data_IF_167446404467
#
_entry.id   IF_167446404467
#
_cell.length_a   1.000
_cell.length_b   1.000
_cell.length_c   1.000
_cell.angle_alpha   90.00
_cell.angle_beta   90.00
_cell.angle_gamma   90.00
#
_symmetry.space_group_name_H-M   'P 1'
#
loop_
_entity.id
_entity.type
_entity.pdbx_description
1 polymer ?
#
# COMPACT_ATOMS: atom_id res chain seq x y z
N UNK A 1 22.62 9.93 -16.27
CA UNK A 1 23.62 9.13 -16.64
C UNK A 1 24.05 8.89 -18.12
N UNK A 2 22.70 8.30 -18.30
CA UNK A 2 22.11 7.56 -19.93
C UNK A 2 22.48 8.09 -21.08
N UNK A 3 22.55 10.12 -20.93
CA UNK A 3 22.21 11.00 -22.04
C UNK A 3 24.13 10.90 -21.84
N UNK A 4 25.24 9.84 -20.95
CA UNK A 4 26.51 10.35 -21.28
C UNK A 4 26.70 8.42 -21.69
N UNK A 5 28.10 8.52 -22.10
CA UNK A 5 28.85 7.32 -22.84
C UNK A 5 28.79 6.24 -21.09
N UNK A 6 27.71 5.44 -21.05
CA UNK A 6 27.86 4.58 -19.70
C UNK A 6 28.91 3.15 -20.14
N UNK A 7 30.22 3.16 -19.49
CA UNK A 7 30.96 1.79 -19.89
C UNK A 7 30.71 0.71 -18.58
N UNK A 8 29.93 0.68 -17.63
CA UNK A 8 30.16 -0.22 -16.02
C UNK A 8 28.96 0.38 -15.50
N UNK A 9 28.00 -0.56 -14.97
CA UNK A 9 27.45 -0.71 -13.53
C UNK A 9 28.16 -1.99 -12.97
N UNK A 10 28.18 -1.56 -11.61
CA UNK A 10 28.68 -2.41 -10.79
C UNK A 10 27.61 -2.64 -9.32
N UNK A 11 26.95 -3.30 -9.55
CA UNK A 11 25.72 -3.73 -8.08
C UNK A 11 26.50 -4.31 -7.23
N UNK A 12 26.71 -3.94 -6.33
CA UNK A 12 27.48 -4.18 -4.61
C UNK A 12 26.73 -4.79 -3.86
N UNK A 13 25.29 -4.33 -3.67
CA UNK A 13 24.16 -5.12 -2.70
C UNK A 13 24.60 -4.14 -1.88
N UNK A 14 24.58 -4.46 -0.44
CA UNK A 14 24.81 -3.58 0.95
C UNK A 14 26.23 -4.08 1.18
N UNK A 15 27.40 -3.72 1.22
CA UNK A 15 28.65 -4.24 1.68
C UNK A 15 28.46 -3.55 3.33
N UNK A 16 27.65 -2.49 3.63
CA UNK A 16 28.13 -2.07 4.56
C UNK A 16 27.41 -2.80 5.91
N UNK A 17 27.63 -3.13 7.22
CA UNK A 17 27.33 -3.64 8.16
C UNK A 17 25.80 -3.01 9.08
N UNK A 18 26.47 -1.77 9.09
CA UNK A 18 25.96 -1.02 9.88
C UNK A 18 24.78 -0.06 9.06
N UNK A 19 24.74 0.17 8.17
CA UNK A 19 22.85 0.46 6.87
C UNK A 19 22.95 -0.23 6.36
N UNK A 20 21.37 -0.49 5.72
CA UNK A 20 20.68 -0.94 5.31
C UNK A 20 20.48 -0.54 3.74
N UNK A 21 21.12 0.15 3.14
CA UNK A 21 21.28 0.50 1.80
C UNK A 21 22.56 -0.07 0.67
N UNK A 22 21.59 -0.38 -0.23
CA UNK A 22 22.34 -1.07 -1.54
C UNK A 22 22.48 0.18 -2.60
N UNK A 23 24.12 -0.13 -2.83
CA UNK A 23 25.10 0.40 -3.69
C UNK A 23 25.38 0.23 -5.05
N UNK A 24 25.97 1.20 -5.84
CA UNK A 24 26.42 0.98 -7.00
C UNK A 24 27.93 1.57 -7.32
N UNK A 25 28.40 1.00 -8.01
CA UNK A 25 29.08 1.74 -8.69
C UNK A 25 29.29 1.91 -10.14
N UNK A 26 29.42 3.07 -10.62
CA UNK A 26 29.03 3.57 -12.59
C UNK A 26 30.13 4.10 -12.85
N UNK A 27 30.37 3.47 -13.90
CA UNK A 27 32.30 4.64 -14.95
C UNK A 27 31.42 5.06 -16.16
N UNK A 28 31.18 6.41 -16.61
CA UNK A 28 30.36 7.12 -17.77
C UNK A 28 31.89 8.09 -17.90
N UNK A 29 31.70 7.68 -19.90
CA UNK A 29 32.60 9.36 -20.13
C UNK A 29 31.50 10.33 -20.67
N UNK A 30 31.64 11.28 -20.53
CA UNK A 30 30.97 12.34 -20.47
C UNK A 30 31.31 12.81 -22.25
N UNK A 31 30.49 12.12 -22.85
CA UNK A 31 30.15 12.23 -24.10
C UNK A 31 29.03 11.51 -24.95
N UNK A 32 28.23 12.09 -26.00
CA UNK A 32 27.06 11.13 -26.64
C UNK A 32 27.25 9.78 -26.33
N UNK A 33 26.47 8.57 -26.28
CA UNK A 33 27.10 7.25 -26.58
C UNK A 33 26.36 7.07 -27.97
N UNK A 34 27.29 6.54 -28.70
CA UNK A 34 27.30 5.63 -30.12
C UNK A 34 25.86 4.68 -29.39
N UNK A 35 25.43 4.60 -31.40
CA UNK A 35 24.46 3.53 -31.02
C UNK A 35 24.82 2.06 -30.89
N UNK A 36 25.55 1.27 -30.62
CA UNK A 36 26.27 0.26 -30.53
C UNK A 36 26.90 0.22 -28.98
N UNK A 37 26.92 1.34 -28.11
CA UNK A 37 27.34 1.24 -26.78
C UNK A 37 27.01 0.22 -25.99
N UNK A 38 28.12 -0.54 -25.64
CA UNK A 38 28.18 -1.74 -24.80
C UNK A 38 28.07 -1.17 -23.64
N UNK A 39 27.46 -1.29 -21.99
CA UNK A 39 27.58 -1.28 -21.06
C UNK A 39 27.87 -3.10 -20.41
N UNK A 40 29.15 -2.71 -19.67
CA UNK A 40 29.15 -3.99 -18.74
C UNK A 40 28.42 -3.97 -17.08
N UNK A 41 27.62 -4.80 -16.91
CA UNK A 41 26.82 -5.24 -15.70
C UNK A 41 27.55 -6.03 -14.92
N UNK A 42 28.08 -5.66 -13.84
CA UNK A 42 28.70 -6.69 -12.76
C UNK A 42 27.54 -6.94 -11.67
N UNK A 43 27.29 -7.99 -11.41
CA UNK A 43 26.54 -8.45 -10.05
C UNK A 43 27.56 -8.42 -9.26
N UNK A 44 27.72 -8.03 -7.84
CA UNK A 44 28.18 -8.40 -6.88
C UNK A 44 27.36 -9.18 -5.61
N UNK A 45 26.55 -8.70 -5.94
CA UNK A 45 25.23 -9.67 -4.57
C UNK A 45 25.79 -10.90 -4.16
N UNK A 46 26.59 -11.66 -4.42
CA UNK A 46 26.74 -13.22 -4.19
C UNK A 46 28.39 -12.98 -3.71
N UNK A 47 29.03 -12.28 -4.73
CA UNK A 47 30.65 -12.51 -4.36
C UNK A 47 31.03 -11.10 -4.87
N UNK A 48 31.65 -10.15 -3.99
CA UNK A 48 32.28 -8.36 -4.74
C UNK A 48 33.45 -8.82 -5.30
N UNK A 49 34.53 -9.60 -4.85
CA UNK A 49 35.36 -9.95 -5.89
C UNK A 49 35.26 -11.04 -6.98
N UNK A 50 34.50 -11.54 -7.52
CA UNK A 50 33.84 -12.28 -7.97
C UNK A 50 33.08 -12.04 -8.79
N UNK A 51 32.52 -10.89 -9.60
CA UNK A 51 31.17 -10.80 -9.76
C UNK A 51 30.68 -11.49 -10.83
N UNK A 52 29.55 -11.71 -10.57
CA UNK A 52 28.83 -12.18 -12.43
C UNK A 52 28.79 -11.13 -13.29
N UNK A 53 29.66 -10.91 -14.44
CA UNK A 53 29.84 -9.96 -15.85
C UNK A 53 28.69 -10.45 -17.00
N UNK A 54 27.81 -9.64 -17.22
CA UNK A 54 27.27 -9.52 -18.43
C UNK A 54 27.09 -8.34 -19.39
N UNK A 55 26.80 -8.19 -20.51
CA UNK A 55 26.97 -7.42 -21.20
C UNK A 55 25.79 -6.74 -22.19
N UNK A 56 24.73 -5.58 -21.89
CA UNK A 56 23.77 -5.18 -22.63
C UNK A 56 24.41 -3.78 -23.52
N UNK A 57 23.33 -3.55 -24.21
CA UNK A 57 23.41 -2.42 -25.34
C UNK A 57 22.99 -1.31 -24.42
N UNK A 58 23.80 0.24 -24.30
CA UNK A 58 22.98 0.73 -23.77
C UNK A 58 21.70 1.58 -24.08
N UNK A 59 21.32 1.23 -25.29
CA UNK A 59 19.87 1.46 -25.59
C UNK A 59 18.73 0.76 -25.02
N UNK A 60 19.31 -0.51 -24.77
CA UNK A 60 18.29 -1.11 -23.86
C UNK A 60 17.57 -0.63 -23.08
N UNK A 61 18.83 -0.07 -22.24
CA UNK A 61 18.39 0.63 -20.98
C UNK A 61 17.54 2.23 -21.17
N UNK A 62 17.43 3.04 -22.10
CA UNK A 62 17.16 4.24 -22.56
C UNK A 62 15.73 4.07 -22.89
N UNK A 63 15.67 2.35 -23.64
CA UNK A 63 14.44 2.16 -24.16
C UNK A 63 13.11 1.30 -23.11
N UNK A 64 13.44 2.06 -21.93
CA UNK A 64 12.75 1.81 -21.00
C UNK A 64 12.24 2.07 -20.38
N UNK A 65 10.90 2.09 -19.73
CA UNK A 65 10.39 3.39 -18.84
C UNK A 65 11.06 4.36 -17.31
N UNK A 66 11.35 5.18 -17.66
CA UNK A 66 12.19 6.03 -16.78
C UNK A 66 13.75 5.95 -17.03
N UNK A 67 13.95 5.33 -17.88
CA UNK A 67 15.47 4.70 -18.57
C UNK A 67 16.05 3.93 -17.24
N UNK A 68 15.35 3.05 -16.88
CA UNK A 68 15.71 2.25 -15.73
C UNK A 68 17.28 1.75 -15.83
N UNK A 69 17.97 1.33 -15.33
CA UNK A 69 19.30 0.45 -15.44
C UNK A 69 19.05 -0.61 -14.33
N UNK A 70 19.20 -1.88 -15.16
CA UNK A 70 18.59 -3.50 -14.56
C UNK A 70 19.47 -4.11 -14.82
N UNK A 71 19.58 -5.34 -14.04
CA UNK A 71 20.51 -6.24 -14.32
C UNK A 71 20.23 -6.89 -15.53
N UNK A 72 20.75 -7.38 -16.58
CA UNK A 72 20.79 -7.71 -17.73
C UNK A 72 20.12 -9.57 -17.78
N UNK A 73 19.61 -10.40 -16.95
CA UNK A 73 19.12 -11.81 -16.96
C UNK A 73 18.66 -11.83 -18.06
N UNK A 74 18.47 -13.20 -18.35
CA UNK A 74 17.80 -14.12 -19.21
C UNK A 74 16.22 -13.26 -19.55
N UNK A 75 15.83 -13.72 -17.93
CA UNK A 75 14.67 -13.35 -17.62
C UNK A 75 14.00 -11.92 -18.03
N UNK A 76 15.28 -10.94 -17.50
CA UNK A 76 14.98 -9.31 -17.66
C UNK A 76 14.99 -9.01 -19.25
N UNK A 77 15.68 -9.55 -20.09
CA UNK A 77 15.67 -9.52 -21.31
C UNK A 77 14.79 -10.02 -22.10
N UNK A 78 14.18 -11.08 -21.34
CA UNK A 78 13.20 -11.63 -22.31
C UNK A 78 11.73 -10.49 -22.11
N UNK A 79 11.74 -10.61 -20.57
CA UNK A 79 10.44 -9.28 -20.61
C UNK A 79 10.45 -8.01 -21.39
N UNK A 80 11.95 -7.46 -21.04
CA UNK A 80 12.39 -6.29 -21.80
C UNK A 80 12.11 -6.58 -23.42
N UNK A 81 12.45 -7.78 -24.02
CA UNK A 81 12.26 -7.94 -25.56
C UNK A 81 10.27 -7.85 -25.52
N UNK A 82 9.41 -8.49 -24.99
CA UNK A 82 8.21 -8.76 -25.28
C UNK A 82 7.39 -7.54 -24.99
N UNK A 83 8.13 -6.63 -23.50
CA UNK A 83 7.23 -5.54 -23.44
C UNK A 83 7.41 -4.13 -23.30
N UNK A 84 9.05 -3.93 -23.23
CA UNK A 84 10.30 -2.73 -23.12
C UNK A 84 9.68 -1.95 -23.79
N UNK A 85 9.89 -1.65 -25.65
CA UNK A 85 9.17 -0.71 -25.64
C UNK A 85 7.66 -0.21 -25.89
N UNK A 86 6.86 -1.32 -25.70
CA UNK A 86 5.06 -1.26 -25.69
C UNK A 86 5.24 0.01 -24.50
N UNK A 87 5.92 -0.84 -23.43
CA UNK A 87 5.34 0.13 -22.21
C UNK A 87 5.79 1.51 -22.07
N UNK A 88 7.31 1.15 -22.52
CA UNK A 88 7.75 3.28 -22.35
C UNK A 88 7.08 3.73 -23.47
N UNK A 89 6.48 3.48 -24.16
CA UNK A 89 5.92 4.38 -25.19
C UNK A 89 4.36 4.64 -24.65
N UNK A 90 3.40 3.54 -24.15
CA UNK A 90 2.59 3.91 -22.93
C UNK A 90 3.19 4.85 -22.35
N UNK A 91 4.47 5.07 -21.66
CA UNK A 91 4.62 5.83 -20.32
C UNK A 91 4.75 7.24 -21.23
N UNK A 92 5.52 7.28 -21.85
CA UNK A 92 5.88 8.58 -23.09
C UNK A 92 4.49 9.69 -22.94
N UNK A 93 3.34 8.45 -23.88
CA UNK A 93 1.90 8.68 -24.26
C UNK A 93 1.46 9.52 -22.94
N UNK A 94 1.13 8.47 -22.38
CA UNK A 94 0.29 8.59 -20.68
C UNK A 94 0.38 8.84 -19.60
N UNK A 95 2.12 8.87 -19.22
CA UNK A 95 2.19 9.54 -17.89
C UNK A 95 2.08 10.64 -17.26
N UNK A 96 2.25 11.91 -18.29
CA UNK A 96 1.42 13.10 -17.42
C UNK A 96 0.43 13.06 -17.73
N UNK A 97 -0.61 12.80 -18.35
CA UNK A 97 -2.33 12.74 -18.10
C UNK A 97 -2.84 12.11 -17.10
N UNK A 98 -2.19 10.76 -16.89
CA UNK A 98 -2.40 9.58 -15.57
C UNK A 98 -1.68 10.81 -14.06
N UNK A 99 -0.68 11.58 -14.12
CA UNK A 99 0.28 11.79 -12.77
C UNK A 99 -0.68 13.61 -12.44
N UNK A 100 -1.57 14.43 -13.57
CA UNK A 100 -1.56 15.71 -13.62
C UNK A 100 -2.81 15.77 -13.76
N UNK A 101 -3.71 16.66 -12.52
CA UNK A 101 -5.14 16.99 -12.98
C UNK A 101 -5.36 18.22 -13.44
N UNK A 102 -4.00 18.44 -14.70
CA UNK A 102 -4.39 20.19 -15.16
C UNK A 102 -5.30 20.33 -16.05
N UNK A 103 -5.84 19.43 -16.70
CA UNK A 103 -6.87 19.23 -17.70
C UNK A 103 -8.19 18.03 -17.47
N UNK A 104 -8.46 17.90 -16.41
CA UNK A 104 -9.06 16.24 -16.08
C UNK A 104 -10.42 15.94 -16.80
N UNK A 105 -11.11 17.29 -17.10
CA UNK A 105 -11.90 16.50 -18.24
C UNK A 105 -11.78 16.12 -19.56
N UNK A 106 -10.07 17.02 -20.20
CA UNK A 106 -10.20 16.74 -21.17
C UNK A 106 -8.91 15.49 -21.34
N UNK A 107 -8.29 14.91 -19.99
CA UNK A 107 -7.36 14.15 -20.05
C UNK A 107 -8.54 12.60 -20.06
N UNK A 108 -9.56 12.76 -18.99
CA UNK A 108 -10.66 11.83 -18.75
C UNK A 108 -10.86 11.62 -20.15
N UNK A 109 -11.68 12.40 -21.10
CA UNK A 109 -12.12 11.67 -22.44
C UNK A 109 -10.93 10.91 -23.30
N UNK A 110 -9.83 11.79 -23.35
CA UNK A 110 -9.03 10.78 -24.09
C UNK A 110 -8.59 9.42 -23.27
N UNK A 111 -8.65 9.43 -21.89
CA UNK A 111 -8.43 7.63 -21.21
C UNK A 111 -9.43 6.87 -21.63
N UNK A 112 -11.20 7.05 -21.55
CA UNK A 112 -12.02 6.67 -21.79
C UNK A 112 -12.05 5.87 -23.30
N UNK A 113 -11.66 7.06 -24.37
CA UNK A 113 -11.92 6.34 -25.59
C UNK A 113 -10.34 5.38 -25.62
N UNK A 114 -9.18 5.76 -24.72
CA UNK A 114 -8.62 4.73 -25.11
C UNK A 114 -9.10 3.41 -24.39
N UNK A 115 -9.77 3.32 -23.11
CA UNK A 115 -10.08 2.12 -22.67
C UNK A 115 -11.05 1.58 -23.57
N UNK A 116 -11.91 1.96 -24.16
CA UNK A 116 -12.71 2.14 -25.12
C UNK A 116 -12.11 1.14 -26.49
N UNK A 117 -11.20 1.17 -26.29
CA UNK A 117 -10.28 0.85 -28.21
C UNK A 117 -9.32 -0.33 -27.81
N UNK A 118 -9.45 -0.74 -26.62
CA UNK A 118 -8.29 -1.99 -25.64
C UNK A 118 -9.53 -3.28 -26.16
N UNK A 119 -8.09 -3.84 -26.84
CA UNK A 119 -8.57 -5.69 -27.35
C UNK A 119 -8.13 -6.38 -25.97
N UNK A 120 -8.34 -8.04 -26.43
CA UNK A 120 -8.10 -8.72 -25.45
C UNK A 120 -6.13 -9.01 -26.09
N UNK A 121 -5.29 -8.93 -25.57
CA UNK A 121 -3.61 -8.99 -25.41
C UNK A 121 -2.64 -7.39 -25.63
N UNK A 122 -3.63 -6.61 -25.92
CA UNK A 122 -3.55 -5.62 -25.69
C UNK A 122 -2.75 -4.60 -24.36
N UNK A 123 -1.19 -4.51 -24.23
CA UNK A 123 -0.79 -3.97 -23.13
C UNK A 123 -1.56 -2.22 -22.45
N UNK A 124 -1.36 -2.10 -21.42
CA UNK A 124 -1.71 -0.91 -21.07
C UNK A 124 -1.19 -0.92 -19.66
N UNK A 125 -1.18 0.64 -19.31
CA UNK A 125 -0.91 1.19 -17.63
C UNK A 125 -2.10 1.01 -16.88
N UNK A 126 -1.62 0.44 -15.76
CA UNK A 126 -2.49 0.29 -14.29
C UNK A 126 -2.73 1.37 -14.44
N UNK A 127 -2.36 3.12 -14.59
CA UNK A 127 -2.91 3.86 -14.34
C UNK A 127 -3.94 4.56 -15.15
N UNK A 128 -3.89 3.98 -16.61
CA UNK A 128 -4.78 4.05 -17.64
C UNK A 128 -6.21 3.56 -17.08
N UNK A 129 -6.11 2.28 -16.26
CA UNK A 129 -7.22 1.78 -16.41
C UNK A 129 -7.98 2.10 -14.46
N UNK A 130 -7.45 2.14 -14.51
CA UNK A 130 -7.80 2.54 -12.34
C UNK A 130 -7.59 4.01 -12.06
N UNK A 131 -8.66 4.59 -11.21
CA UNK A 131 -8.18 5.78 -10.60
C UNK A 131 -7.36 5.65 -9.15
N UNK A 132 -7.19 6.22 -8.08
CA UNK A 132 -6.88 6.08 -7.04
C UNK A 132 -5.74 7.11 -6.83
N UNK A 133 -5.57 7.37 -5.43
CA UNK A 133 -4.77 8.02 -4.84
C UNK A 133 -3.99 7.46 -2.89
N UNK A 134 -3.52 8.00 -2.52
CA UNK A 134 -3.54 7.98 -0.92
C UNK A 134 -4.58 9.28 -0.10
N UNK A 135 -5.17 8.35 0.72
CA UNK A 135 -5.92 8.35 1.85
C UNK A 135 -5.72 9.41 2.30
N UNK A 136 -6.53 9.89 3.82
CA UNK A 136 -6.52 10.81 4.79
C UNK A 136 -5.32 10.66 5.59
N UNK A 137 -4.66 11.78 5.96
CA UNK A 137 -3.87 11.90 6.95
C UNK A 137 -4.02 12.81 8.20
N UNK A 138 -4.89 12.26 9.45
CA UNK A 138 -6.04 12.69 10.00
C UNK A 138 -4.87 13.65 10.98
N UNK A 139 -2.99 13.70 11.23
CA UNK A 139 -2.09 14.10 11.98
C UNK A 139 -2.29 13.39 13.61
N UNK A 140 -3.53 13.32 14.03
CA UNK A 140 -3.82 13.03 15.28
C UNK A 140 -4.63 11.99 15.61
N UNK A 141 -4.21 10.34 15.06
CA UNK A 141 -4.79 9.37 15.36
C UNK A 141 -5.73 9.22 16.24
N UNK A 142 -4.83 9.50 17.72
CA UNK A 142 -5.43 9.08 18.90
C UNK A 142 -6.71 9.61 19.20
N UNK A 143 -7.08 11.15 18.18
CA UNK A 143 -8.02 12.09 18.68
C UNK A 143 -9.66 10.73 17.96
N UNK A 144 -9.35 10.47 16.75
CA UNK A 144 -10.18 9.94 15.47
C UNK A 144 -10.07 8.89 14.97
N UNK A 145 -9.18 7.97 15.74
CA UNK A 145 -8.68 6.58 15.17
C UNK A 145 -9.52 5.96 16.40
N UNK A 146 -10.56 4.40 16.27
CA UNK A 146 -10.70 3.71 16.84
C UNK A 146 -10.85 1.89 16.49
N UNK A 147 -10.70 1.39 17.32
CA UNK A 147 -10.59 -0.12 16.96
C UNK A 147 -12.14 -0.97 17.28
N UNK A 148 -12.15 -1.52 16.04
CA UNK A 148 -13.68 -2.58 16.73
C UNK A 148 -13.37 -3.34 18.09
N UNK A 149 -14.10 -3.60 19.05
CA UNK A 149 -14.42 -3.82 19.93
C UNK A 149 -14.06 -5.59 19.62
N UNK A 150 -14.42 -6.42 18.57
CA UNK A 150 -14.35 -7.79 18.32
C UNK A 150 -13.50 -8.20 17.53
N UNK A 151 -11.86 -7.28 17.86
CA UNK A 151 -10.79 -7.50 17.10
C UNK A 151 -9.82 -7.64 17.74
N UNK A 152 -8.86 -8.86 17.22
CA UNK A 152 -7.40 -8.86 18.03
C UNK A 152 -6.73 -7.80 18.38
N UNK A 153 -6.97 -6.84 17.99
CA UNK A 153 -6.67 -5.22 18.25
C UNK A 153 -7.32 -4.98 19.64
N UNK A 154 -8.39 -4.75 19.55
CA UNK A 154 -8.74 -4.60 20.34
C UNK A 154 -8.52 -5.54 22.11
N UNK A 155 -8.49 -6.72 21.85
CA UNK A 155 -7.93 -7.85 22.82
C UNK A 155 -6.68 -7.68 22.83
N UNK A 156 -6.01 -7.19 22.19
CA UNK A 156 -4.52 -7.01 22.54
C UNK A 156 -4.24 -5.59 23.68
N UNK A 157 -5.08 -4.61 23.31
CA UNK A 157 -4.86 -3.69 23.95
C UNK A 157 -5.85 -3.66 25.23
N UNK A 158 -6.49 -4.37 25.39
CA UNK A 158 -7.32 -4.78 26.94
C UNK A 158 -6.68 -5.51 27.54
N UNK A 159 -5.46 -5.89 27.47
CA UNK A 159 -4.75 -6.97 28.41
C UNK A 159 -3.54 -6.09 28.41
N UNK A 160 -3.00 -5.16 26.94
CA UNK A 160 -1.88 -4.76 27.38
C UNK A 160 -2.10 -3.35 28.47
N UNK A 161 -2.98 -2.64 28.61
CA UNK A 161 -3.31 -1.13 29.24
C UNK A 161 -2.98 -1.42 30.65
N UNK A 162 -3.49 -1.97 31.39
CA UNK A 162 -3.07 -2.36 32.80
C UNK A 162 -1.37 -3.01 33.17
N UNK A 163 -0.94 -3.15 32.47
CA UNK A 163 0.47 -3.65 32.19
C UNK A 163 0.98 -2.10 31.87
N UNK A 164 0.62 -0.98 30.62
CA UNK A 164 1.35 0.19 30.40
C UNK A 164 1.23 1.04 31.44
N UNK A 165 -0.15 1.32 31.97
CA UNK A 165 -0.28 2.18 33.34
C UNK A 165 0.68 2.04 34.69
N UNK A 166 0.72 0.42 34.50
CA UNK A 166 1.97 0.09 35.92
C UNK A 166 3.18 0.34 35.36
N UNK A 167 3.75 0.40 34.17
CA UNK A 167 5.18 0.66 33.68
C UNK A 167 4.92 2.13 33.79
N UNK A 168 4.37 3.09 33.47
CA UNK A 168 4.55 4.29 33.32
C UNK A 168 4.32 4.98 35.25
N UNK A 169 3.36 4.58 35.82
CA UNK A 169 2.85 4.76 37.01
C UNK A 169 4.36 4.63 38.03
N UNK A 170 5.24 3.47 37.63
CA UNK A 170 6.35 3.27 38.59
C UNK A 170 7.45 4.06 37.78
N UNK A 171 7.37 4.97 36.53
CA UNK A 171 8.57 6.22 36.17
C UNK A 171 8.08 6.96 36.53
N UNK A 172 6.90 7.71 36.97
CA UNK A 172 5.88 8.99 36.82
C UNK A 172 5.33 8.62 38.32
N UNK A 173 6.67 8.53 39.76
CA UNK A 173 5.65 8.87 40.98
C UNK A 173 4.73 9.70 41.51
N UNK A 174 5.42 11.13 40.42
CA UNK A 174 4.06 12.18 40.60
C UNK A 174 2.48 12.07 39.99
N UNK A 175 2.17 10.60 39.19
CA UNK A 175 1.27 10.93 38.38
C UNK A 175 -0.18 9.91 39.76
N UNK A 176 0.52 9.39 41.00
CA UNK A 176 0.36 8.48 41.77
C UNK A 176 -0.85 8.86 42.59
N UNK A 177 -2.50 9.27 42.70
CA UNK A 177 -3.51 9.94 42.77
C UNK A 177 -3.12 9.43 44.26
N UNK A 178 -3.87 10.09 45.38
CA UNK A 178 -3.97 9.99 46.79
C UNK A 178 -4.87 8.52 46.65
N UNK A 179 -6.35 8.59 45.95
CA UNK A 179 -6.95 7.40 45.86
C UNK A 179 -5.87 6.21 45.67
N UNK A 180 -4.96 5.89 44.47
CA UNK A 180 -4.03 4.79 44.84
C UNK A 180 -3.15 4.78 45.58
N UNK A 181 -2.82 5.30 46.67
CA UNK A 181 -2.27 5.11 47.78
C UNK A 181 -3.18 4.74 49.16
N UNK A 182 -4.44 4.43 48.78
CA UNK A 182 -5.17 3.81 49.31
C UNK A 182 -5.44 2.50 49.49
N UNK A 183 -4.59 1.92 48.45
CA UNK A 183 -4.34 0.31 48.52
C UNK A 183 -2.77 -0.30 48.80
N UNK A 184 -2.60 -1.04 49.21
CA UNK A 184 -1.25 -1.50 49.22
C UNK A 184 -0.21 -1.80 48.09
N UNK A 185 -0.71 -1.10 47.03
CA UNK A 185 0.29 -0.76 45.70
C UNK A 185 -0.58 -0.41 44.67
N UNK A 186 0.02 0.53 43.94
CA UNK A 186 -0.59 0.76 42.40
C UNK A 186 -1.19 -0.11 41.80
N UNK A 187 -0.39 -0.87 41.72
CA UNK A 187 -0.89 -2.20 41.35
C UNK A 187 -2.11 -3.18 41.28
N UNK A 188 -1.95 -3.29 43.09
CA UNK A 188 -3.40 -3.23 43.53
C UNK A 188 -4.61 -2.94 43.16
N UNK A 189 -4.26 -1.26 43.46
CA UNK A 189 -5.50 -0.86 42.56
C UNK A 189 -5.78 -0.61 41.23
N UNK A 190 -4.84 -0.70 40.34
CA UNK A 190 -5.32 -1.55 38.69
C UNK A 190 -5.73 -2.46 38.79
N UNK A 191 -5.55 -3.54 39.59
CA UNK A 191 -5.99 -4.90 39.43
C UNK A 191 -8.01 -4.78 40.04
N UNK A 192 -8.42 -3.46 40.82
CA UNK A 192 -9.46 -3.34 41.38
C UNK A 192 -10.06 -2.67 40.33
N UNK A 193 -9.51 -2.53 39.24
CA UNK A 193 -10.47 -1.21 38.12
C UNK A 193 -11.17 -2.57 37.13
N UNK A 194 -12.45 -2.29 36.50
CA UNK A 194 -13.19 -2.42 35.44
C UNK A 194 -12.40 -2.21 34.27
N UNK A 195 -12.64 -2.99 33.45
CA UNK A 195 -12.28 -2.78 31.93
C UNK A 195 -13.04 -0.95 31.39
N UNK A 196 -13.33 -0.52 31.82
CA UNK A 196 -14.20 0.50 31.60
C UNK A 196 -13.07 1.63 32.57
N UNK A 197 -12.77 1.56 33.46
CA UNK A 197 -12.26 2.94 34.35
C UNK A 197 -10.69 2.73 34.31
N UNK A 198 -10.27 1.11 33.80
CA UNK A 198 -8.65 1.04 33.23
C UNK A 198 -8.90 1.83 31.59
N UNK A 199 -9.83 2.27 31.00
CA UNK A 199 -9.80 2.62 30.08
C UNK A 199 -10.02 4.58 30.17
N UNK A 200 -11.02 4.76 31.19
CA UNK A 200 -10.87 6.10 31.73
C UNK A 200 -9.54 6.42 32.08
N UNK A 201 -8.75 5.80 33.03
CA UNK A 201 -7.68 6.00 33.40
C UNK A 201 -6.64 6.60 32.33
N UNK A 202 -6.64 5.53 31.52
CA UNK A 202 -5.34 5.07 30.55
C UNK A 202 -5.59 6.63 29.63
N UNK A 203 -6.92 7.34 29.77
CA UNK A 203 -7.35 8.56 28.56
C UNK A 203 -6.80 9.58 29.42
N UNK A 204 -6.80 9.64 30.55
CA UNK A 204 -7.05 10.87 31.56
C UNK A 204 -5.85 10.98 31.77
N UNK A 205 -4.95 9.73 31.84
CA UNK A 205 -3.34 9.95 31.45
C UNK A 205 -2.84 10.45 30.23
N UNK A 206 -3.13 10.02 29.59
CA UNK A 206 -3.06 10.77 27.79
C UNK A 206 -2.80 12.52 27.95
N UNK A 207 -4.11 12.90 28.57
CA UNK A 207 -4.79 14.12 28.21
C UNK A 207 -3.70 15.22 29.41
N UNK A 208 -3.27 14.50 30.59
CA UNK A 208 -2.32 15.44 31.56
C UNK A 208 -0.89 14.93 30.96
N UNK A 209 -0.44 13.85 30.57
CA UNK A 209 0.88 13.80 30.44
C UNK A 209 1.23 14.01 29.06
N UNK A 210 0.35 13.80 28.14
CA UNK A 210 0.68 13.62 26.60
C UNK A 210 0.48 11.87 25.80
N UNK A 211 -0.17 12.05 24.47
CA UNK A 211 -0.97 11.60 24.08
C UNK A 211 0.00 10.06 23.83
N UNK A 212 0.98 10.09 23.60
CA UNK A 212 2.14 9.02 23.40
C UNK A 212 2.76 8.57 24.45
N UNK A 213 2.43 8.95 25.73
CA UNK A 213 3.20 8.00 27.12
C UNK A 213 2.79 6.87 27.30
N UNK A 214 2.30 6.10 26.57
CA UNK A 214 2.25 4.70 26.33
C UNK A 214 2.26 4.30 24.95
N UNK A 215 2.86 4.86 24.17
CA UNK A 215 3.14 4.47 22.58
C UNK A 215 2.10 4.33 21.77
N UNK A 216 2.27 4.14 20.09
CA UNK A 216 1.23 4.85 19.39
C UNK A 216 0.33 3.92 19.23
N UNK A 217 0.32 2.28 19.54
CA UNK A 217 -0.42 1.41 19.34
C UNK A 217 -1.82 1.61 20.47
N UNK A 218 -1.70 2.04 21.36
CA UNK A 218 -2.09 2.31 22.50
C UNK A 218 -2.89 3.47 22.30
N UNK A 219 -2.68 4.78 21.30
CA UNK A 219 -3.66 5.38 21.39
C UNK A 219 -5.10 5.26 21.39
N UNK A 220 -5.66 4.64 21.01
CA UNK A 220 -6.88 3.96 20.13
C UNK A 220 -7.36 3.95 21.34
N UNK A 221 -9.08 4.65 20.95
CA UNK A 221 -10.29 4.19 22.08
C UNK A 221 -10.82 2.87 20.94
N UNK A 222 -11.42 2.13 21.98
CA UNK A 222 -12.29 0.81 21.46
C UNK A 222 -14.04 1.33 21.43
N UNK A 223 -14.27 0.64 20.41
CA UNK A 223 -15.76 0.94 19.97
C UNK A 223 -16.41 -0.10 19.76
N UNK A 224 -17.74 -0.36 20.20
CA UNK A 224 -18.55 -1.54 19.74
C UNK A 224 -19.13 -1.16 18.36
N UNK A 225 -19.74 -2.46 17.68
CA UNK A 225 -20.17 -2.56 16.44
C UNK A 225 -21.65 -1.65 16.15
N UNK A 226 -22.19 -1.05 17.57
CA UNK A 226 -23.28 -0.34 17.39
C UNK A 226 -23.39 1.05 17.16
N UNK A 227 -21.70 1.40 17.34
CA UNK A 227 -21.32 2.89 17.48
C UNK A 227 -20.86 3.56 16.20
N UNK A 228 -20.61 1.59 14.61
CA UNK A 228 -20.46 1.93 13.57
C UNK A 228 -21.70 2.17 12.91
N UNK A 229 -21.35 3.30 12.12
CA UNK A 229 -22.00 3.37 11.23
C UNK A 229 -22.67 2.09 9.90
N UNK A 230 -23.62 2.15 9.49
CA UNK A 230 -23.73 1.83 8.31
C UNK A 230 -23.47 2.14 7.08
N UNK A 231 -22.44 1.86 6.05
CA UNK A 231 -22.00 2.92 5.16
C UNK A 231 -22.83 3.29 4.23
N UNK A 232 -23.80 2.15 4.01
CA UNK A 232 -24.76 2.17 2.71
C UNK A 232 -25.83 2.70 2.86
N UNK A 233 -26.02 2.90 4.40
CA UNK A 233 -27.29 3.81 4.74
C UNK A 233 -26.73 5.30 4.48
N UNK A 234 -25.70 5.86 4.59
CA UNK A 234 -25.16 6.88 5.02
C UNK A 234 -25.62 7.84 3.28
N UNK A 235 -26.26 9.08 3.83
CA UNK A 235 -26.62 10.11 2.66
C UNK A 235 -24.94 10.62 2.19
N UNK A 236 -25.45 11.15 0.82
CA UNK A 236 -24.03 11.45 0.25
C UNK A 236 -23.83 12.99 1.34
N UNK A 237 -24.23 13.79 2.07
CA UNK A 237 -24.26 14.78 3.09
C UNK A 237 -23.44 14.66 4.23
N UNK A 238 -23.59 13.01 4.94
CA UNK A 238 -23.09 12.47 5.61
C UNK A 238 -21.81 11.91 5.47
N UNK A 239 -21.77 10.80 4.25
CA UNK A 239 -20.09 10.91 3.68
C UNK A 239 -19.03 12.11 3.51
N UNK A 240 -19.51 13.06 3.27
CA UNK A 240 -19.43 14.30 2.40
C UNK A 240 -18.83 15.34 4.16
N UNK A 241 -19.94 15.47 4.63
CA UNK A 241 -19.94 16.26 5.66
C UNK A 241 -19.71 15.98 7.36
N UNK A 242 -19.98 14.59 7.39
CA UNK A 242 -20.24 14.03 8.83
C UNK A 242 -21.64 13.85 9.41
N UNK A 243 -21.51 12.68 10.45
CA UNK A 243 -22.39 12.25 10.45
C UNK A 243 -22.93 13.27 11.96
N UNK A 244 -24.13 13.13 12.60
CA UNK A 244 -24.66 14.18 13.61
C UNK A 244 -24.27 13.07 14.63
N UNK A 245 -24.03 13.42 15.68
CA UNK A 245 -23.48 12.69 17.21
C UNK A 245 -24.56 12.15 17.86
N UNK A 246 -25.70 12.57 17.41
CA UNK A 246 -26.72 11.37 18.27
C UNK A 246 -27.19 10.09 17.06
N UNK A 247 -26.43 10.27 15.91
CA UNK A 247 -26.46 8.60 15.65
C UNK A 247 -25.13 8.07 15.62
N UNK A 248 -24.77 6.43 15.48
CA UNK A 248 -23.66 6.12 15.02
C UNK A 248 -22.74 6.70 13.91
N UNK A 249 -21.65 7.32 14.41
CA UNK A 249 -20.73 7.62 13.57
C UNK A 249 -19.52 7.97 13.72
N UNK A 250 -19.22 6.24 13.72
CA UNK A 250 -17.75 5.79 13.42
C UNK A 250 -18.35 5.19 12.10
N UNK A 251 -17.12 5.10 11.19
CA UNK A 251 -17.19 4.68 9.76
C UNK A 251 -15.99 3.37 9.77
N UNK A 252 -15.84 2.93 8.68
CA UNK A 252 -14.48 1.84 8.46
C UNK A 252 -13.55 2.70 8.41
N UNK A 253 -12.73 2.43 8.44
CA UNK A 253 -11.63 3.05 8.56
C UNK A 253 -10.25 2.00 8.14
N UNK A 254 -9.77 1.66 6.57
CA UNK A 254 -8.43 1.44 5.84
C UNK A 254 -7.45 1.67 6.36
N UNK A 255 -6.65 1.44 7.71
CA UNK A 255 -5.38 1.54 7.57
C UNK A 255 -4.33 0.57 6.90
N UNK A 256 -3.05 1.25 6.73
CA UNK A 256 -2.30 0.58 6.60
C UNK A 256 -1.76 -0.60 7.01
N UNK A 257 -1.70 -1.87 6.58
CA UNK A 257 -1.31 -3.26 6.95
C UNK A 257 0.00 -3.54 7.35
N UNK A 258 0.66 -3.64 8.41
CA UNK A 258 1.74 -3.75 8.99
C UNK A 258 2.55 -5.51 8.20
N UNK A 259 1.41 -6.20 8.79
CA UNK A 259 1.35 -7.39 8.69
C UNK A 259 1.32 -7.88 7.12
N UNK A 260 0.68 -7.17 6.22
CA UNK A 260 1.28 -7.58 4.67
C UNK A 260 0.22 -8.15 4.49
N UNK A 261 -1.29 -8.65 4.25
CA UNK A 261 -2.39 -9.59 3.96
C UNK A 261 -2.69 -9.18 2.79
N UNK A 262 -2.58 -10.46 1.81
CA UNK A 262 -2.52 -10.59 0.51
C UNK A 262 -4.68 -11.03 0.47
N UNK A 263 -5.31 -10.29 -0.68
CA UNK A 263 -7.04 -10.70 -0.73
C UNK A 263 -7.66 -10.16 0.14
N UNK A 264 -7.21 -10.44 0.94
CA UNK A 264 -8.55 -9.83 2.15
C UNK A 264 -7.92 -10.13 3.53
N UNK A 265 -8.51 -8.94 4.21
CA UNK A 265 -8.31 -8.07 5.66
C UNK A 265 -9.53 -7.49 5.89
N UNK A 266 -10.16 -8.01 7.12
CA UNK A 266 -11.08 -7.40 7.79
C UNK A 266 -10.09 -6.22 8.20
N UNK A 267 -10.83 -4.97 7.91
CA UNK A 267 -10.75 -3.84 8.43
C UNK A 267 -10.88 -3.82 10.33
N UNK A 268 -9.92 -3.12 10.88
CA UNK A 268 -9.90 -3.24 12.55
C UNK A 268 -10.34 -1.98 13.41
N UNK A 269 -10.27 -0.84 12.06
CA UNK A 269 -10.39 0.13 12.57
C UNK A 269 -11.36 0.90 12.12
N UNK A 270 -11.88 1.82 12.99
CA UNK A 270 -12.64 2.97 12.70
C UNK A 270 -12.35 4.23 12.58
N UNK A 271 -12.82 5.07 12.26
CA UNK A 271 -12.61 7.05 12.28
C UNK A 271 -14.09 7.30 12.72
N UNK A 272 -13.59 8.28 13.14
CA UNK A 272 -15.03 9.08 14.34
C UNK A 272 -15.54 10.02 13.16
N UNK A 273 -16.52 10.13 12.55
CA UNK A 273 -16.68 10.59 11.37
C UNK A 273 -17.77 11.80 11.64
N UNK A 274 -17.77 12.48 12.78
CA UNK A 274 -19.01 13.48 13.12
C UNK A 274 -18.30 14.60 12.11
N UNK A 275 -19.68 15.87 12.10
CA UNK A 275 -19.49 16.91 11.20
C UNK A 275 -18.49 17.35 12.11
N UNK A 276 -18.32 17.71 13.48
CA UNK A 276 -17.32 18.37 13.86
C UNK A 276 -16.10 18.09 13.57
N UNK A 277 -15.59 16.58 13.47
CA UNK A 277 -14.42 15.78 13.30
C UNK A 277 -13.96 16.11 11.58
N UNK A 278 -14.95 15.64 11.11
CA UNK A 278 -14.86 16.44 9.33
C UNK A 278 -14.32 17.68 9.14
N UNK A 279 -15.31 18.76 9.88
CA UNK A 279 -15.06 19.81 9.85
C UNK A 279 -13.24 20.49 10.39
N UNK A 280 -13.02 20.10 11.57
CA UNK A 280 -11.85 20.05 11.63
C UNK A 280 -10.24 19.33 11.06
N UNK A 281 -10.92 18.19 10.53
CA UNK A 281 -10.07 17.12 9.41
C UNK A 281 -9.77 18.18 7.97
N UNK A 282 -10.71 18.95 7.38
CA UNK A 282 -10.75 19.60 6.57
C UNK A 282 -10.23 20.87 6.79
N UNK A 283 -10.14 21.68 7.67
CA UNK A 283 -9.47 23.17 8.26
C UNK A 283 -8.20 22.85 8.92
N UNK A 284 -7.65 21.60 9.39
CA UNK A 284 -6.70 21.89 9.96
C UNK A 284 -5.40 21.55 9.31
N UNK A 285 -4.06 22.69 9.43
CA UNK A 285 -2.95 22.75 8.45
C UNK A 285 -2.34 21.38 8.30
N UNK A 286 -2.38 20.80 9.75
CA UNK A 286 -1.63 19.65 10.12
C UNK A 286 -2.08 18.18 8.67
N UNK A 287 -3.37 18.27 9.34
CA UNK A 287 -4.06 17.14 8.75
C UNK A 287 -3.98 17.33 6.93
N UNK A 288 -4.08 16.25 6.38
CA UNK A 288 -4.35 16.30 4.56
C UNK A 288 -5.28 15.37 4.62
N UNK A 289 -6.16 16.40 4.26
CA UNK A 289 -7.73 15.66 3.62
C UNK A 289 -7.65 15.80 2.19
N UNK A 290 -7.25 14.58 1.69
CA UNK A 290 -6.95 13.90 0.68
C UNK A 290 -7.11 12.92 0.41
N UNK A 291 -7.53 12.59 -1.21
CA UNK A 291 -8.64 10.92 -1.42
C UNK A 291 -9.86 11.14 -1.06
N UNK A 292 -10.26 12.17 -0.88
CA UNK A 292 -11.66 12.19 -0.18
C UNK A 292 -12.71 11.56 -1.82
N UNK A 293 -12.42 12.09 -2.61
CA UNK A 293 -13.27 11.31 -3.89
C UNK A 293 -13.32 10.46 -3.41
N UNK A 294 -12.79 9.81 -3.22
CA UNK A 294 -12.80 8.33 -3.26
C UNK A 294 -12.93 7.26 -2.13
N UNK A 295 -13.05 8.23 -0.81
CA UNK A 295 -13.95 7.51 0.14
C UNK A 295 -15.05 6.95 0.10
N UNK A 296 -15.52 5.75 0.51
CA UNK A 296 -16.43 5.28 0.96
C UNK A 296 -17.15 3.80 -0.28
N UNK A 297 -15.62 3.80 -1.61
CA UNK A 297 -15.70 3.37 -2.35
C UNK A 297 -15.11 1.99 -2.34
N UNK A 298 -15.96 0.99 -2.74
CA UNK A 298 -14.72 -0.28 -2.85
C UNK A 298 -13.62 -0.09 -4.13
N UNK A 299 -13.05 -1.07 -4.06
CA UNK A 299 -11.70 -1.41 -4.73
C UNK A 299 -10.73 -2.33 -4.64
N UNK A 300 -9.79 -1.78 -4.63
CA UNK A 300 -8.46 -2.45 -4.02
C UNK A 300 -7.52 -1.80 -3.17
N UNK A 301 -6.71 -2.31 -2.58
CA UNK A 301 -5.86 -1.46 -1.39
C UNK A 301 -4.55 -2.67 -1.20
N UNK A 302 -3.16 -1.78 -0.67
CA UNK A 302 -2.35 -2.29 -0.29
C UNK A 302 -1.41 -1.26 0.93
N UNK A 303 -0.28 -1.37 1.59
CA UNK A 303 -0.21 -0.63 2.42
C UNK A 303 1.57 -0.75 1.64
N UNK A 304 1.80 0.92 1.96
CA UNK A 304 2.88 1.27 1.18
C UNK A 304 4.53 1.04 1.30
N UNK A 305 4.55 -0.13 2.38
CA UNK A 305 5.43 -0.90 3.27
C UNK A 305 5.74 -2.13 2.19
N UNK A 306 6.50 -2.52 1.60
CA UNK A 306 6.52 -3.90 1.22
C UNK A 306 7.87 -4.31 1.03
N UNK A 307 8.21 -5.43 2.03
CA UNK A 307 10.04 -6.24 1.75
C UNK A 307 9.76 -7.34 1.24
N UNK A 308 9.14 -8.04 0.71
CA UNK A 308 8.94 -9.52 0.17
C UNK A 308 8.66 -9.10 -1.08
N UNK A 309 7.18 -9.14 -1.23
CA UNK A 309 6.34 -9.30 -2.68
C UNK A 309 5.68 -8.42 -2.40
N UNK A 310 4.73 -7.65 -3.75
CA UNK A 310 3.28 -7.06 -3.70
C UNK A 310 2.26 -7.39 -2.37
N UNK A 311 1.42 -7.34 -1.58
CA UNK A 311 0.41 -7.62 -1.14
C UNK A 311 -1.06 -6.53 -1.44
N UNK A 312 -1.75 -7.33 -2.48
CA UNK A 312 -3.19 -6.40 -2.35
C UNK A 312 -3.88 -6.91 -1.90
N UNK A 313 -5.12 -6.62 -1.68
CA UNK A 313 -6.32 -6.78 -1.35
C UNK A 313 -7.67 -6.33 -1.67
N UNK A 314 -8.59 -7.04 -1.44
CA UNK A 314 -9.94 -5.78 -1.89
C UNK A 314 -9.97 -5.24 -0.42
N UNK A 315 -10.43 -3.92 -1.20
CA UNK A 315 -10.74 -2.63 -0.14
C UNK A 315 -12.01 -2.52 0.13
N UNK A 316 -12.64 -2.59 0.88
CA UNK A 316 -14.33 -2.60 1.36
C UNK A 316 -14.65 -1.23 1.47
N UNK A 317 -16.64 -1.11 1.20
CA UNK A 317 -16.50 0.71 1.42
C UNK A 317 -15.97 1.25 2.78
N UNK A 318 -15.21 1.64 2.93
CA UNK A 318 -14.11 2.45 3.84
C UNK A 318 -13.61 3.84 3.68
N UNK A 319 -13.27 4.78 4.52
CA UNK A 319 -12.07 5.92 4.09
C UNK A 319 -10.89 4.99 4.53
N UNK A 320 -9.76 5.72 3.33
CA UNK A 320 -8.46 4.87 3.41
C UNK A 320 -7.25 5.88 3.91
N UNK A 321 -6.75 5.42 5.04
CA UNK A 321 -5.46 6.42 5.04
C UNK A 321 -4.47 6.79 3.65
N UNK A 322 -3.47 7.18 4.24
CA UNK A 322 -2.05 8.18 3.60
C UNK A 322 -1.52 6.73 3.54
N UNK A 323 -1.16 6.00 4.48
CA UNK A 323 -0.65 4.48 4.70
C UNK A 323 -1.27 3.11 3.53
N UNK A 324 -2.51 3.86 3.58
CA UNK A 324 -2.98 2.61 2.24
C UNK A 324 -2.91 2.98 1.23
N UNK A 325 -2.71 2.40 0.16
CA UNK A 325 -3.02 3.28 -1.33
C UNK A 325 -3.96 2.46 -1.30
N UNK A 326 -4.50 3.31 -2.26
CA UNK A 326 -6.12 2.55 -3.05
C UNK A 326 -6.33 2.75 -4.34
N UNK A 327 -6.58 2.10 -4.84
CA UNK A 327 -7.16 2.16 -6.61
C UNK A 327 -8.55 1.49 -6.85
N UNK A 328 -9.23 1.65 -7.87
CA UNK A 328 -10.32 2.02 -8.23
C UNK A 328 -10.56 1.41 -9.82
N UNK A 329 -11.16 0.39 -10.11
CA UNK A 329 -10.98 -0.04 -11.71
C UNK A 329 -12.11 0.90 -12.58
N UNK A 330 -12.27 1.40 -13.42
CA UNK A 330 -13.00 2.63 -14.24
C UNK A 330 -12.90 2.00 -15.70
N UNK A 331 -12.22 0.49 -15.22
CA UNK A 331 -12.39 -0.28 -17.10
C UNK A 331 -12.92 -1.48 -17.20
N UNK A 332 -14.06 -1.54 -17.51
CA UNK A 332 -15.01 -3.22 -17.85
C UNK A 332 -14.03 -4.14 -17.97
N UNK A 333 -13.47 -3.85 -18.89
CA UNK A 333 -12.55 -5.09 -20.20
C UNK A 333 -11.30 -5.87 -18.63
N UNK A 334 -11.01 -4.73 -17.86
CA UNK A 334 -10.13 -5.37 -17.20
C UNK A 334 -10.52 -4.98 -15.57
N UNK A 335 -11.34 -5.77 -14.91
CA UNK A 335 -12.10 -6.29 -13.59
C UNK A 335 -11.37 -6.05 -12.56
N UNK A 336 -11.67 -5.45 -11.31
CA UNK A 336 -10.62 -5.27 -10.68
C UNK A 336 -9.97 -6.64 -9.69
N UNK A 337 -11.24 -7.01 -9.51
CA UNK A 337 -10.37 -8.92 -9.41
C UNK A 337 -9.38 -9.66 -10.29
N UNK A 338 -9.33 -9.47 -11.70
CA UNK A 338 -8.09 -9.36 -12.69
C UNK A 338 -7.22 -8.54 -12.09
N UNK A 339 -6.93 -7.46 -11.75
CA UNK A 339 -6.37 -6.42 -11.33
C UNK A 339 -5.63 -7.25 -10.15
N UNK A 340 -6.22 -7.46 -9.22
CA UNK A 340 -5.92 -8.32 -7.89
C UNK A 340 -5.10 -9.58 -8.48
N UNK A 341 -5.81 -9.91 -8.97
CA UNK A 341 -4.34 -11.13 -9.31
C UNK A 341 -3.30 -11.17 -10.26
N UNK A 342 -3.01 -9.98 -10.68
CA UNK A 342 -1.73 -9.79 -11.59
C UNK A 342 -0.93 -8.83 -10.31
N UNK A 343 -1.35 -7.88 -9.63
CA UNK A 343 -0.48 -7.55 -8.67
C UNK A 343 -0.07 -8.60 -7.71
N UNK A 344 -1.15 -9.40 -7.04
CA UNK A 344 -0.39 -10.52 -6.44
C UNK A 344 0.57 -11.58 -7.15
N UNK A 345 0.40 -11.59 -8.13
CA UNK A 345 1.88 -12.78 -8.57
C UNK A 345 3.05 -12.11 -8.36
N UNK A 346 3.82 -13.16 -8.35
CA UNK A 346 5.38 -13.25 -7.98
C UNK A 346 5.61 -12.12 -9.26
N UNK A 347 5.50 -12.63 -10.33
CA UNK A 347 6.01 -12.07 -11.34
C UNK A 347 6.04 -10.12 -11.44
N UNK A 348 4.67 -9.71 -11.19
CA UNK A 348 4.61 -8.14 -10.87
C UNK A 348 5.72 -7.59 -9.63
N UNK A 349 5.49 -8.44 -8.43
CA UNK A 349 6.61 -8.21 -7.33
C UNK A 349 7.90 -7.90 -8.34
N UNK A 350 8.57 -9.14 -9.03
CA UNK A 350 9.38 -9.01 -9.93
C UNK A 350 9.95 -7.61 -10.44
N UNK A 351 8.77 -7.78 -11.42
CA UNK A 351 8.75 -6.31 -12.26
C UNK A 351 8.85 -5.22 -11.36
N UNK A 352 8.21 -4.95 -10.41
CA UNK A 352 8.54 -3.50 -9.62
C UNK A 352 9.89 -3.15 -9.22
N UNK A 353 10.40 -4.59 -8.48
CA UNK A 353 11.66 -4.44 -8.21
C UNK A 353 12.67 -4.35 -9.13
N UNK A 354 12.60 -4.59 -10.59
CA UNK A 354 13.49 -4.71 -11.80
C UNK A 354 13.18 -3.55 -11.84
N UNK A 355 12.02 -3.07 -12.84
CA UNK A 355 11.71 -1.81 -13.76
C UNK A 355 10.91 -0.20 -13.36
N UNK A 356 10.78 -0.69 -12.21
CA UNK A 356 9.78 0.63 -11.63
C UNK A 356 11.02 0.98 -10.40
N UNK A 357 10.49 0.56 -9.23
CA UNK A 357 11.17 0.76 -7.70
C UNK A 357 11.87 -0.74 -7.26
N UNK A 358 13.01 -0.73 -6.39
CA UNK A 358 13.77 -1.23 -5.74
C UNK A 358 13.26 -1.26 -4.27
N UNK A 359 12.99 0.01 -4.11
CA UNK A 359 12.94 0.45 -2.50
C UNK A 359 12.07 -0.84 -1.91
N UNK A 360 11.84 -0.68 -0.27
CA UNK A 360 10.82 -1.10 0.44
C UNK A 360 9.59 -0.80 0.39
N UNK A 361 9.66 0.83 -0.24
CA UNK A 361 8.21 1.13 -0.77
C UNK A 361 7.27 1.13 -1.96
N UNK A 362 5.95 0.71 -2.12
CA UNK A 362 5.57 0.94 -3.31
C UNK A 362 4.19 1.40 -3.23
N UNK A 363 4.20 2.87 -3.88
CA UNK A 363 3.83 4.09 -3.77
C UNK A 363 2.90 3.73 -5.26
N UNK A 364 1.37 4.71 -4.83
CA UNK A 364 0.36 5.28 -6.08
C UNK A 364 1.17 5.32 -7.44
N UNK A 365 2.08 5.79 -7.88
CA UNK A 365 2.57 5.90 -8.75
C UNK A 365 3.69 5.39 -8.97
N UNK A 366 4.00 4.01 -8.69
CA UNK A 366 4.62 2.91 -9.06
C UNK A 366 3.73 1.99 -9.63
N UNK A 367 2.62 2.17 -8.85
CA UNK A 367 1.48 1.18 -9.16
C UNK A 367 1.08 1.40 -10.42
N UNK A 368 0.51 2.74 -10.75
CA UNK A 368 0.54 3.22 -11.80
C UNK A 368 0.99 2.51 -13.52
N UNK A 369 2.48 2.49 -13.33
CA UNK A 369 3.68 2.18 -14.12
C UNK A 369 3.32 0.22 -14.53
N UNK A 370 2.38 0.32 -13.35
CA UNK A 370 2.43 -1.52 -14.29
C UNK A 370 1.73 -1.56 -15.83
N UNK A 371 2.73 -2.57 -16.60
CA UNK A 371 1.85 -3.36 -17.58
C UNK A 371 0.83 -3.99 -17.02
N UNK A 372 -0.32 -4.18 -17.63
CA UNK A 372 -1.41 -4.89 -17.67
C UNK A 372 -2.08 -5.17 -18.78
N UNK A 373 -2.06 -6.47 -19.53
CA UNK A 373 -2.73 -7.10 -20.23
C UNK A 373 -3.52 -7.32 -20.40
N UNK A 374 -4.82 -7.03 -21.34
CA UNK A 374 -6.52 -7.08 -21.21
C UNK A 374 -6.56 -8.71 -21.51
N UNK A 375 -7.16 -9.05 -20.73
CA UNK A 375 -7.46 -10.60 -20.73
C UNK A 375 -8.67 -10.87 -21.67
N UNK A 376 -8.33 -12.01 -21.83
CA UNK A 376 -9.76 -12.92 -22.28
C UNK A 376 -10.66 -13.14 -21.78
N UNK A 377 -12.07 -13.56 -22.25
CA UNK A 377 -13.34 -13.71 -21.15
C UNK A 377 -12.62 -15.40 -20.38
N UNK A 378 -11.93 -16.17 -21.19
CA UNK A 378 -11.34 -17.42 -20.50
C UNK A 378 -10.47 -16.88 -19.37
N UNK A 379 -9.37 -16.04 -19.85
CA UNK A 379 -8.60 -15.80 -18.66
C UNK A 379 -9.40 -15.00 -17.38
N UNK A 380 -10.12 -14.03 -17.62
CA UNK A 380 -11.18 -13.45 -16.94
C UNK A 380 -11.50 -14.48 -15.38
N UNK A 381 -12.32 -15.13 -16.46
CA UNK A 381 -13.25 -16.45 -15.76
C UNK A 381 -12.32 -16.84 -14.85
N UNK A 382 -11.04 -17.45 -15.15
CA UNK A 382 -10.04 -17.88 -14.68
C UNK A 382 -9.58 -17.50 -13.27
N UNK A 383 -9.37 -15.63 -13.35
CA UNK A 383 -8.97 -15.53 -12.58
C UNK A 383 -10.02 -15.28 -11.59
N UNK A 384 -11.25 -14.67 -11.90
CA UNK A 384 -12.32 -14.43 -11.24
C UNK A 384 -12.51 -15.67 -10.32
N UNK A 385 -12.24 -16.92 -10.50
CA UNK A 385 -12.42 -18.24 -9.66
C UNK A 385 -11.22 -18.20 -8.81
N UNK A 386 -10.17 -18.23 -8.97
CA UNK A 386 -8.97 -17.97 -8.41
C UNK A 386 -8.53 -16.66 -6.98
N UNK A 387 -9.43 -15.63 -7.47
CA UNK A 387 -9.20 -14.86 -6.55
C UNK A 387 -10.51 -15.07 -5.55
N UNK A 388 -12.21 -15.25 -5.88
CA UNK A 388 -12.58 -16.12 -4.88
C UNK A 388 -11.83 -16.72 -4.18
N UNK A 389 -11.46 -17.78 -4.50
CA UNK A 389 -11.25 -18.73 -4.04
C UNK A 389 -10.19 -18.66 -2.66
N UNK A 390 -9.11 -17.74 -3.14
CA UNK A 390 -7.90 -16.83 -2.20
C UNK A 390 -8.53 -15.92 -0.97
N UNK A 391 -9.49 -15.55 -1.58
CA UNK A 391 -10.40 -14.31 -0.54
C UNK A 391 -10.83 -15.38 0.80
N UNK A 392 -11.61 -16.58 -0.02
CA UNK A 392 -12.85 -17.23 1.10
C UNK A 392 -11.23 -17.80 2.22
N UNK A 393 -10.51 -18.66 0.94
CA UNK A 393 -9.37 -19.43 1.96
C UNK A 393 -8.70 -18.26 3.12
N UNK A 394 -8.35 -17.21 2.70
CA UNK A 394 -7.88 -15.92 3.56
C UNK A 394 -9.05 -15.52 4.86
N UNK A 395 -10.54 -15.46 4.37
CA UNK A 395 -11.90 -15.01 5.54
C UNK A 395 -11.51 -16.20 6.47
N UNK A 396 -11.28 -17.57 5.88
CA UNK A 396 -11.52 -19.00 6.75
C UNK A 396 -9.99 -18.96 7.52
N UNK A 397 -9.31 -18.24 7.47
CA UNK A 397 -7.46 -18.58 7.95
C UNK A 397 -6.59 -19.41 7.48
N UNK A 398 -7.35 -20.00 6.43
CA UNK A 398 -6.42 -20.66 6.07
C UNK A 398 -5.08 -20.70 4.75
N UNK A 399 -4.11 -21.28 4.23
CA UNK A 399 -3.03 -20.79 3.71
C UNK A 399 -3.30 -20.88 2.69
N UNK A 400 -2.83 -20.30 1.16
CA UNK A 400 -3.54 -20.24 -0.19
C UNK A 400 -2.67 -20.66 -0.75
N UNK A 401 -1.20 -21.39 -0.20
CA UNK A 401 0.20 -21.53 -0.56
C UNK A 401 0.08 -22.23 -2.53
N UNK A 402 -1.20 -23.34 -2.63
CA UNK A 402 -1.29 -23.81 -3.74
C UNK A 402 -2.06 -23.19 -5.13
N UNK A 403 -3.17 -22.10 -4.29
CA UNK A 403 -3.83 -20.63 -5.40
C UNK A 403 -2.64 -20.13 -5.43
N UNK A 404 -1.96 -19.65 -4.51
CA UNK A 404 -0.61 -18.82 -5.04
C UNK A 404 0.11 -19.09 -6.28
N UNK A 405 0.52 -20.44 -6.22
CA UNK A 405 1.49 -21.19 -7.52
C UNK A 405 0.53 -21.32 -8.76
N UNK A 406 -0.67 -21.84 -8.31
CA UNK A 406 -1.26 -21.65 -9.39
C UNK A 406 -1.67 -20.59 -10.26
N UNK A 407 -1.71 -19.29 -9.58
CA UNK A 407 -1.70 -18.11 -9.67
C UNK A 407 -0.78 -17.64 -10.42
N UNK A 408 0.41 -17.49 -9.81
CA UNK A 408 1.50 -17.65 -10.22
C UNK A 408 2.17 -17.86 -11.77
N UNK A 409 1.77 -19.35 -11.23
CA UNK A 409 2.42 -20.19 -13.02
C UNK A 409 1.00 -19.75 -14.73
N UNK A 410 -0.39 -19.33 -13.87
CA UNK A 410 -0.98 -18.64 -14.55
C UNK A 410 -0.48 -17.49 -15.39
N UNK A 411 -0.11 -16.41 -14.59
CA UNK A 411 0.11 -14.95 -14.86
C UNK A 411 1.64 -15.27 -15.97
N UNK A 412 2.15 -16.24 -15.24
CA UNK A 412 3.70 -15.34 -16.27
C UNK A 412 3.66 -15.98 -17.18
N UNK A 413 2.59 -17.79 -17.58
CA UNK A 413 2.63 -18.09 -18.92
C UNK A 413 1.60 -17.72 -19.38
N UNK A 414 0.37 -17.55 -18.78
CA UNK A 414 -0.68 -17.95 -19.89
C UNK A 414 -1.14 -15.96 -20.16
N UNK A 415 -0.89 -15.73 -19.31
CA UNK A 415 -0.79 -13.74 -18.96
C UNK A 415 0.18 -13.30 -19.96
N UNK A 416 1.43 -13.50 -19.86
CA UNK A 416 2.42 -12.71 -19.69
C UNK A 416 3.42 -13.40 -21.16
N UNK A 417 2.97 -14.81 -20.90
CA UNK A 417 3.87 -15.68 -22.20
C UNK A 417 5.50 -15.68 -21.56
N UNK A 418 6.11 -16.32 -21.06
CA UNK A 418 7.36 -15.91 -20.54
C UNK A 418 8.13 -17.12 -20.49
N UNK A 419 7.15 -18.29 -20.56
CA UNK A 419 8.06 -19.62 -20.56
C UNK A 419 7.34 -20.07 -21.96
#
# INVERSE_FOLDING_TARGET
LLANTLNYVFDTANPFEAVMVDTCITSAVKNKPAAENLVRFMDGRKNLLQPERLTVAQSVYLNTQNSVIFKPSELNMRIYELYGEKVKALYDKWWDKIKTSRDIEKNKRELEEYRASLKPGDVALLGCLTEGGQGLATANNGKYIAVRSTTKWAENIRVSRPKKLADFLARTPKAITAEMRRYPSYVAFLQSLSEAEIAELFDSLKEQYGRDIFGQGYLYKIVDDCEIADVDSLTNDEKENGIETTKPYYVPYDKGDKDGNRWYLETPFAIAWSKENVRFLKTDPKARYQGYTFYFREGLCWSDINTTFLKCRIKQKSIHDVKSMSIFGVCDKVPEKYILCVINSTLISYYVDTFVNNTQTFQINDARQLPIIVPTSEQLSFCNTLAKTAIVQKIKGKESSNTQKELDDFITNQIFGLV
#
